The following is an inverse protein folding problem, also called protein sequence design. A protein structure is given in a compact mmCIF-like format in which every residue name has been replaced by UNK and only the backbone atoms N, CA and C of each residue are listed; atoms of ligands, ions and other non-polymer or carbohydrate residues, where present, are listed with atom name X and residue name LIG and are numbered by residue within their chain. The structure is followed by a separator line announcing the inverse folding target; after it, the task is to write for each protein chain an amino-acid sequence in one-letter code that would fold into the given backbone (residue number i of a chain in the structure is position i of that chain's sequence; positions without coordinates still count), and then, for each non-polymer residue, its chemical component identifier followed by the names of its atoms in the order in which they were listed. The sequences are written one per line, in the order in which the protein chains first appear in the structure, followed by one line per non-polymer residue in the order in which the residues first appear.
data_IF_005535482896
#
_entry.id   IF_005535482896
#
_cell.length_a   1.000
_cell.length_b   1.000
_cell.length_c   1.000
_cell.angle_alpha   90.00
_cell.angle_beta   90.00
_cell.angle_gamma   90.00
#
_symmetry.space_group_name_H-M   'P 1'
#
loop_
_entity.id
_entity.type
_entity.pdbx_description
1 polymer ?
#
# COMPACT_ATOMS: atom_id res chain seq x y z
N UNK A 1 -3.87 17.27 22.05
CA UNK A 1 -2.97 16.24 21.50
C UNK A 1 -2.76 15.83 20.30
N UNK A 2 -1.97 16.02 19.34
CA UNK A 2 -1.69 15.79 17.51
C UNK A 2 -0.87 15.00 17.63
N UNK A 3 -0.58 13.71 17.02
CA UNK A 3 0.38 12.80 16.26
C UNK A 3 -0.36 11.73 15.84
N UNK A 4 0.82 10.32 15.31
CA UNK A 4 0.43 9.62 14.70
C UNK A 4 -0.27 8.43 15.74
N UNK A 5 0.01 7.15 14.75
CA UNK A 5 -0.73 5.74 15.58
C UNK A 5 -0.50 5.88 17.86
N UNK A 6 0.74 6.33 17.67
CA UNK A 6 1.17 6.10 19.31
C UNK A 6 0.64 7.27 20.13
N UNK A 7 0.00 8.57 19.23
CA UNK A 7 -0.14 9.31 20.22
C UNK A 7 -2.04 9.21 21.19
N UNK A 8 -2.37 7.81 20.70
CA UNK A 8 -3.17 7.46 21.53
C UNK A 8 -3.13 7.26 22.18
N UNK A 9 -1.95 6.59 22.90
CA UNK A 9 -1.12 6.16 24.43
C UNK A 9 -0.59 7.76 25.35
N UNK A 10 -0.81 8.69 24.61
CA UNK A 10 -0.27 9.71 25.41
C UNK A 10 -0.97 10.13 26.75
N UNK A 11 -0.24 10.34 28.00
CA UNK A 11 -1.37 10.59 29.11
C UNK A 11 -1.83 12.00 29.04
N UNK A 12 -3.48 12.05 29.41
CA UNK A 12 -4.51 13.36 29.66
C UNK A 12 -5.25 12.53 31.01
N UNK A 13 -4.88 13.76 31.75
CA UNK A 13 -5.54 13.18 33.52
C UNK A 13 -6.80 13.30 33.17
N UNK A 14 -6.98 12.30 34.30
CA UNK A 14 -8.80 11.32 34.87
C UNK A 14 -9.40 12.69 34.32
N UNK A 15 -10.45 12.70 33.60
CA UNK A 15 -11.43 13.62 33.46
C UNK A 15 -11.16 14.62 32.61
N UNK A 16 -10.14 15.08 31.58
CA UNK A 16 -9.91 15.87 30.73
C UNK A 16 -9.81 15.40 29.22
N UNK A 17 -9.98 14.48 29.35
CA UNK A 17 -10.06 13.80 27.96
C UNK A 17 -11.68 13.99 27.14
N UNK A 18 -11.93 14.62 26.41
CA UNK A 18 -12.98 15.58 25.91
C UNK A 18 -13.52 14.64 24.80
N UNK A 19 -12.57 14.77 23.79
CA UNK A 19 -12.99 14.26 22.25
C UNK A 19 -11.75 13.49 21.76
N UNK A 20 -11.99 12.11 20.89
CA UNK A 20 -10.79 11.30 20.17
C UNK A 20 -11.20 11.82 18.58
N UNK A 21 -10.51 12.27 18.05
CA UNK A 21 -10.58 12.59 16.60
C UNK A 21 -9.66 11.61 15.29
N UNK A 22 -9.99 10.76 14.65
CA UNK A 22 -9.39 9.71 13.87
C UNK A 22 -10.03 10.22 12.44
N UNK A 23 -8.32 10.88 12.19
CA UNK A 23 -8.75 11.39 10.20
C UNK A 23 -8.14 10.28 9.51
N UNK A 24 -8.12 9.88 8.37
CA UNK A 24 -8.15 9.30 7.52
C UNK A 24 -8.09 7.85 8.02
N UNK A 25 -9.55 7.49 8.81
CA UNK A 25 -9.60 6.42 9.61
C UNK A 25 -9.40 4.87 9.03
N UNK A 26 -9.72 4.84 7.51
CA UNK A 26 -9.18 3.46 6.77
C UNK A 26 -7.61 3.49 6.56
N UNK A 27 -6.85 4.11 7.26
CA UNK A 27 -5.20 4.16 6.73
C UNK A 27 -4.32 2.82 7.31
N UNK A 28 -4.01 2.24 6.68
CA UNK A 28 -3.74 0.97 6.96
C UNK A 28 -2.43 1.63 7.88
N UNK A 29 -1.82 2.83 8.35
CA UNK A 29 -0.21 3.01 8.79
C UNK A 29 -1.33 2.41 10.33
N UNK A 30 -2.05 3.08 10.66
CA UNK A 30 -2.88 2.96 11.89
C UNK A 30 -2.22 1.36 12.48
N UNK A 31 -2.29 0.13 11.57
CA UNK A 31 -2.02 -0.80 12.55
C UNK A 31 -0.61 -0.97 12.86
N UNK A 32 0.15 -1.33 13.42
CA UNK A 32 1.43 -1.38 14.06
C UNK A 32 2.04 -2.71 13.51
N UNK A 33 2.86 -2.97 12.98
CA UNK A 33 3.21 -4.46 12.32
C UNK A 33 4.31 -5.24 13.28
N UNK A 34 4.68 -4.52 13.80
CA UNK A 34 5.70 -4.98 15.52
C UNK A 34 5.27 -5.22 16.71
N UNK A 35 5.88 -6.25 17.55
CA UNK A 35 4.94 -6.18 18.65
C UNK A 35 5.14 -5.16 19.43
N UNK A 36 4.41 -4.73 20.50
CA UNK A 36 3.21 -5.22 20.64
C UNK A 36 2.22 -4.37 19.53
N UNK A 37 1.66 -5.30 18.57
CA UNK A 37 0.46 -5.60 17.40
C UNK A 37 -0.40 -4.84 17.69
N UNK A 38 -0.93 -3.63 17.42
CA UNK A 38 -2.39 -2.89 17.60
C UNK A 38 -2.99 -2.06 16.17
N UNK A 39 -4.17 -1.69 16.60
CA UNK A 39 -4.71 -1.06 15.06
C UNK A 39 -5.13 0.18 16.04
N UNK A 40 -4.59 1.46 15.82
CA UNK A 40 -4.97 2.74 16.11
C UNK A 40 -5.78 3.40 16.88
N UNK A 41 -6.50 3.64 15.13
CA UNK A 41 -7.96 3.17 15.41
C UNK A 41 -8.85 2.89 16.81
N UNK A 42 -8.59 1.02 16.57
CA UNK A 42 -9.54 0.34 17.43
C UNK A 42 -9.25 0.61 19.01
N UNK A 43 -7.79 1.10 19.32
CA UNK A 43 -7.58 1.57 20.33
C UNK A 43 -8.33 2.50 20.97
N UNK A 44 -8.25 3.85 19.49
CA UNK A 44 -9.04 4.94 20.10
C UNK A 44 -10.49 4.78 20.32
N UNK A 45 -11.11 3.64 19.45
CA UNK A 45 -12.44 3.61 19.88
C UNK A 45 -12.43 2.76 21.48
N UNK A 46 -11.85 1.55 21.55
CA UNK A 46 -11.55 1.62 23.48
C UNK A 46 -11.61 2.49 24.37
N UNK A 47 -10.17 3.39 24.17
CA UNK A 47 -10.11 4.81 24.65
C UNK A 47 -11.13 5.49 25.09
N UNK A 48 -11.60 5.73 24.14
CA UNK A 48 -12.99 6.85 24.34
C UNK A 48 -14.30 5.93 25.02
N UNK A 49 -14.27 4.84 24.69
CA UNK A 49 -15.22 3.94 25.45
C UNK A 49 -15.07 3.87 26.90
N UNK A 50 -13.74 4.19 27.78
CA UNK A 50 -12.94 3.66 28.91
C UNK A 50 -13.00 5.17 29.71
N UNK A 51 -13.06 6.55 28.59
CA UNK A 51 -13.10 7.64 29.47
C UNK A 51 -14.30 8.18 29.19
N UNK A 52 -15.52 7.54 28.72
CA UNK A 52 -16.65 7.89 28.53
C UNK A 52 -16.97 9.17 27.68
N UNK A 53 -16.03 9.13 26.28
CA UNK A 53 -15.94 10.57 25.21
C UNK A 53 -16.28 9.87 23.75
N UNK A 54 -16.93 11.11 22.85
CA UNK A 54 -17.10 10.86 21.79
C UNK A 54 -15.89 10.48 21.26
N UNK A 55 -15.68 9.60 19.90
CA UNK A 55 -15.11 9.33 19.10
C UNK A 55 -15.45 9.80 17.67
N UNK A 56 -14.48 10.37 16.96
CA UNK A 56 -14.99 10.95 15.69
C UNK A 56 -13.90 10.43 14.62
N UNK A 57 -14.46 9.41 13.90
CA UNK A 57 -13.58 8.72 12.72
C UNK A 57 -13.84 9.35 11.44
N UNK A 58 -12.74 9.89 11.05
CA UNK A 58 -12.86 10.78 9.25
C UNK A 58 -12.45 10.29 8.16
N UNK A 59 -13.09 9.98 7.35
CA UNK A 59 -12.40 9.23 6.03
C UNK A 59 -13.57 9.37 4.91
N UNK A 60 -12.92 10.15 3.62
CA UNK A 60 -13.89 9.70 2.44
C UNK A 60 -14.18 8.80 1.65
N UNK A 61 -13.37 7.29 2.49
CA UNK A 61 -13.02 6.10 1.93
C UNK A 61 -13.07 5.46 3.24
N UNK A 62 -13.96 5.44 4.00
CA UNK A 62 -13.85 4.66 5.32
C UNK A 62 -14.08 3.09 5.08
N UNK A 63 -12.75 2.61 5.88
CA UNK A 63 -12.81 1.21 6.19
C UNK A 63 -14.48 0.25 6.20
N UNK A 64 -13.99 -0.95 5.40
CA UNK A 64 -15.54 -1.89 5.39
C UNK A 64 -15.71 -1.83 6.57
N UNK A 65 -15.19 -2.24 7.73
CA UNK A 65 -15.44 -2.12 9.18
C UNK A 65 -16.15 -1.13 9.62
N UNK A 66 -15.72 0.06 9.06
CA UNK A 66 -16.41 1.40 9.87
C UNK A 66 -18.05 1.49 9.47
N UNK A 67 -17.78 1.58 7.92
CA UNK A 67 -18.81 1.44 6.60
C UNK A 67 -19.68 0.49 7.85
N UNK A 68 -19.71 -0.59 7.73
CA UNK A 68 -20.52 -2.04 8.12
C UNK A 68 -20.95 -1.45 9.45
N UNK A 69 -20.14 -0.95 10.61
CA UNK A 69 -20.80 -1.09 11.57
C UNK A 69 -21.79 0.70 11.72
N UNK A 70 -21.49 1.15 11.41
CA UNK A 70 -22.10 2.44 11.01
C UNK A 70 -23.40 2.17 10.14
N UNK A 71 -23.53 1.58 9.26
CA UNK A 71 -24.68 1.34 8.24
C UNK A 71 -25.62 0.18 8.97
N UNK A 72 -24.49 -0.92 8.92
CA UNK A 72 -25.73 -2.34 9.30
C UNK A 72 -25.39 -2.40 10.90
N UNK A 73 -24.23 -2.48 11.77
CA UNK A 73 -24.16 -2.78 12.63
C UNK A 73 -24.43 -2.06 14.12
N UNK A 74 -25.09 -1.09 13.57
CA UNK A 74 -25.33 0.20 14.65
C UNK A 74 -24.42 0.28 16.04
N UNK A 75 -23.36 -0.06 15.66
CA UNK A 75 -22.05 0.34 16.97
C UNK A 75 -21.80 2.15 16.57
N UNK A 76 -22.12 2.56 15.60
CA UNK A 76 -21.47 4.18 15.16
C UNK A 76 -22.71 4.67 14.37
N UNK A 77 -23.09 6.27 14.58
CA UNK A 77 -23.84 6.99 13.74
C UNK A 77 -23.26 7.26 12.29
N UNK A 78 -23.51 7.26 11.48
CA UNK A 78 -23.29 7.88 9.96
C UNK A 78 -23.30 9.30 9.62
N UNK A 79 -22.62 10.52 10.18
CA UNK A 79 -23.14 11.65 9.44
C UNK A 79 -22.17 11.73 7.80
N UNK A 80 -22.55 12.13 7.13
CA UNK A 80 -22.36 12.34 5.56
C UNK A 80 -22.27 14.12 5.43
N UNK A 81 -21.39 14.42 4.96
CA UNK A 81 -21.17 15.42 4.02
C UNK A 81 -21.19 15.39 2.75
N UNK A 82 -22.80 15.82 1.66
CA UNK A 82 -22.84 15.78 0.81
C UNK A 82 -22.37 16.24 -0.42
N UNK A 83 -22.01 17.70 0.19
CA UNK A 83 -21.59 18.89 -0.23
C UNK A 83 -20.28 19.30 -0.26
N UNK A 84 -19.38 19.55 -1.47
CA UNK A 84 -17.78 19.92 -1.13
C UNK A 84 -18.06 21.59 -0.67
N UNK A 85 -17.02 21.38 0.30
CA UNK A 85 -16.68 23.35 0.37
C UNK A 85 -16.97 23.93 -0.80
N UNK A 86 -17.38 25.36 -0.95
CA UNK A 86 -18.13 26.07 -1.89
C UNK A 86 -16.98 26.77 -3.01
N UNK A 87 -17.07 26.12 -4.34
CA UNK A 87 -15.81 26.26 -5.05
C UNK A 87 -15.50 25.08 -5.76
N UNK A 88 -15.49 24.40 -5.00
CA UNK A 88 -15.04 22.90 -5.53
C UNK A 88 -15.91 21.80 -6.27
N UNK A 89 -15.12 21.58 -7.24
CA UNK A 89 -15.83 20.21 -8.05
C UNK A 89 -15.02 19.15 -8.44
N UNK A 90 -16.12 17.90 -8.39
CA UNK A 90 -15.12 16.54 -8.69
C UNK A 90 -14.50 16.43 -10.03
N UNK A 91 -13.24 16.15 -10.35
CA UNK A 91 -12.61 16.18 -11.25
C UNK A 91 -13.36 15.26 -12.10
N UNK A 92 -13.04 15.22 -13.64
CA UNK A 92 -13.26 14.06 -14.51
C UNK A 92 -12.84 13.46 -14.71
N UNK A 93 -12.75 11.61 -14.28
CA UNK A 93 -11.90 10.49 -13.73
C UNK A 93 -12.41 9.64 -15.54
N UNK A 94 -11.20 9.31 -15.90
CA UNK A 94 -10.99 8.55 -16.68
C UNK A 94 -10.13 7.33 -17.28
N UNK A 95 -10.89 6.27 -17.21
CA UNK A 95 -10.20 4.92 -16.89
C UNK A 95 -9.57 4.94 -18.41
N UNK A 96 -8.42 4.18 -18.26
CA UNK A 96 -7.64 4.10 -19.42
C UNK A 96 -7.83 2.21 -19.44
N UNK A 97 -7.94 1.35 -20.70
CA UNK A 97 -7.88 0.41 -20.90
C UNK A 97 -6.35 0.60 -21.28
N UNK A 98 -5.13 0.21 -20.51
CA UNK A 98 -3.58 -0.31 -21.05
C UNK A 98 -3.02 -0.78 -21.75
N UNK A 99 -4.02 -2.03 -22.06
CA UNK A 99 -3.83 -2.68 -23.30
C UNK A 99 -3.74 -2.24 -24.78
N UNK A 100 -4.81 -1.84 -24.22
CA UNK A 100 -5.15 -1.21 -26.04
C UNK A 100 -4.39 0.37 -26.41
N UNK A 101 -4.04 0.63 -25.66
CA UNK A 101 -3.13 2.33 -25.37
C UNK A 101 -1.50 1.94 -25.96
N UNK A 102 -1.57 0.25 -24.92
CA UNK A 102 -0.17 0.24 -25.83
C UNK A 102 0.00 -0.52 -27.05
N UNK A 103 -0.69 -1.16 -27.49
CA UNK A 103 -0.97 -1.27 -29.17
C UNK A 103 -0.77 -0.08 -30.02
N UNK A 104 -1.07 1.04 -29.68
CA UNK A 104 -0.80 2.05 -30.58
C UNK A 104 0.81 2.66 -30.68
N UNK A 105 1.71 2.27 -29.79
CA UNK A 105 3.11 2.58 -29.92
C UNK A 105 4.04 1.75 -31.05
N UNK A 106 3.50 0.73 -31.46
CA UNK A 106 3.81 -0.21 -32.81
C UNK A 106 5.78 -0.50 -32.29
N UNK A 107 5.88 -0.30 -30.99
CA UNK A 107 7.51 -0.85 -31.29
C UNK A 107 7.87 -1.85 -29.60
N UNK A 108 8.51 -2.41 -29.66
CA UNK A 108 9.32 -3.73 -28.76
C UNK A 108 9.42 -2.66 -27.37
N UNK A 109 9.33 -1.51 -27.11
CA UNK A 109 9.30 -0.75 -25.84
C UNK A 109 8.81 -1.01 -24.73
N UNK A 110 9.11 -1.22 -23.62
CA UNK A 110 8.38 -0.75 -22.13
C UNK A 110 8.00 0.50 -22.45
N UNK A 111 6.09 1.07 -22.14
CA UNK A 111 5.71 2.20 -21.94
C UNK A 111 5.26 2.26 -20.46
N UNK A 112 5.45 3.24 -20.03
CA UNK A 112 4.78 3.09 -18.77
C UNK A 112 3.46 4.31 -18.77
N UNK A 113 3.38 5.47 -19.29
CA UNK A 113 2.83 6.17 -19.94
C UNK A 113 2.13 6.02 -21.12
N UNK A 114 0.65 5.81 -20.96
CA UNK A 114 -0.20 5.52 -22.37
C UNK A 114 -0.30 6.61 -23.05
N UNK A 115 -0.61 6.47 -24.79
CA UNK A 115 -0.83 7.82 -25.03
C UNK A 115 -1.86 8.93 -24.75
N UNK A 116 -2.92 8.49 -24.10
CA UNK A 116 -3.88 9.34 -23.44
C UNK A 116 -3.52 10.01 -21.97
N UNK A 117 -2.18 9.47 -21.07
CA UNK A 117 -2.05 10.04 -20.44
C UNK A 117 -0.47 11.14 -20.60
N UNK A 118 0.00 10.55 -22.04
CA UNK A 118 0.75 11.23 -22.78
C UNK A 118 0.64 12.76 -22.93
N UNK A 119 -0.80 12.73 -23.63
CA UNK A 119 -0.90 14.00 -24.87
C UNK A 119 -2.37 15.16 -23.30
N UNK A 120 -2.40 14.04 -22.38
CA UNK A 120 -2.91 15.09 -20.97
C UNK A 120 -2.04 15.60 -20.30
N UNK A 121 -0.71 14.92 -20.09
CA UNK A 121 0.68 15.45 -19.52
C UNK A 121 0.88 17.11 -20.53
N UNK A 122 1.06 16.80 -21.95
CA UNK A 122 1.73 17.76 -22.66
C UNK A 122 0.67 18.70 -22.62
N UNK A 123 -0.65 18.70 -22.81
CA UNK A 123 -1.95 19.84 -22.24
C UNK A 123 -1.95 20.88 -21.09
N UNK A 124 -1.26 19.71 -20.29
CA UNK A 124 -1.19 20.38 -18.49
C UNK A 124 0.22 21.61 -18.83
N UNK A 125 1.25 20.64 -19.58
CA UNK A 125 2.57 21.25 -19.36
C UNK A 125 2.67 22.64 -20.03
N UNK A 126 1.92 22.63 -21.57
CA UNK A 126 1.59 23.65 -22.65
C UNK A 126 0.58 24.58 -21.72
N UNK A 127 0.00 24.76 -20.67
CA UNK A 127 -1.37 25.38 -20.15
C UNK A 127 -0.51 26.15 -18.98
N UNK A 128 0.69 25.96 -18.35
CA UNK A 128 1.31 26.03 -17.20
C UNK A 128 0.57 25.63 -16.24
N UNK A 129 0.23 24.48 -16.16
CA UNK A 129 -0.53 23.66 -14.86
C UNK A 129 0.42 22.84 -14.45
N UNK A 130 0.26 21.96 -13.55
CA UNK A 130 1.25 21.04 -12.96
C UNK A 130 0.11 19.56 -12.48
N UNK A 131 1.52 18.68 -12.53
CA UNK A 131 1.17 17.06 -12.76
C UNK A 131 1.59 16.04 -12.04
N UNK A 132 0.78 15.79 -11.08
CA UNK A 132 1.02 14.80 -10.09
C UNK A 132 0.98 13.33 -10.58
N UNK A 133 1.48 12.56 -10.64
CA UNK A 133 1.86 10.96 -11.15
C UNK A 133 1.92 10.09 -9.91
N UNK A 134 1.14 9.03 -9.90
CA UNK A 134 1.05 8.48 -8.73
C UNK A 134 1.28 7.09 -8.84
N UNK A 135 2.00 6.37 -8.51
CA UNK A 135 2.42 4.87 -8.81
C UNK A 135 2.08 3.83 -7.26
N UNK A 136 1.02 2.93 -7.86
CA UNK A 136 0.85 2.35 -6.27
C UNK A 136 2.15 1.35 -5.85
N UNK A 137 2.92 1.64 -5.08
CA UNK A 137 4.35 0.92 -4.66
C UNK A 137 3.93 0.18 -3.47
N UNK A 138 2.96 -0.21 -3.08
CA UNK A 138 2.76 -0.80 -2.28
C UNK A 138 3.36 -2.58 -1.79
N UNK A 139 4.64 -2.54 -1.90
CA UNK A 139 4.89 -4.18 -1.43
C UNK A 139 5.70 -4.62 -2.59
N UNK A 140 5.71 -4.34 -3.89
CA UNK A 140 5.74 -4.86 -4.79
C UNK A 140 7.63 -3.76 -5.70
N UNK A 141 8.81 -4.44 -5.52
CA UNK A 141 10.16 -4.38 -5.83
C UNK A 141 10.10 -4.31 -7.31
N UNK A 142 11.14 -3.48 -7.85
CA UNK A 142 11.86 -3.33 -8.66
C UNK A 142 12.01 -4.74 -9.48
N UNK A 143 11.79 -5.38 -10.22
CA UNK A 143 12.52 -7.20 -10.39
C UNK A 143 13.58 -7.05 -11.42
N UNK A 144 14.74 -7.33 -11.36
CA UNK A 144 16.06 -7.51 -11.60
C UNK A 144 15.63 -8.78 -12.37
N UNK A 145 15.92 -8.73 -13.69
CA UNK A 145 15.45 -10.15 -14.65
C UNK A 145 16.34 -10.30 -15.58
N UNK A 146 16.39 -11.59 -16.52
CA UNK A 146 17.17 -11.00 -17.87
C UNK A 146 16.66 -10.58 -18.62
N UNK A 147 17.27 -9.83 -20.01
CA UNK A 147 17.16 -9.02 -21.14
C UNK A 147 16.72 -10.15 -21.84
N UNK A 148 16.95 -11.28 -21.88
CA UNK A 148 16.11 -12.57 -23.17
C UNK A 148 15.25 -12.68 -22.67
N UNK A 149 13.69 -12.66 -23.64
CA UNK A 149 12.43 -12.79 -23.39
C UNK A 149 12.23 -14.37 -23.07
N UNK A 150 13.51 -14.98 -23.49
CA UNK A 150 13.40 -16.57 -23.23
C UNK A 150 13.97 -17.28 -21.73
N UNK A 151 14.26 -16.93 -20.77
CA UNK A 151 14.61 -16.75 -19.43
C UNK A 151 14.38 -15.81 -18.93
N UNK A 152 13.66 -16.74 -17.62
CA UNK A 152 12.85 -16.10 -16.77
C UNK A 152 13.83 -16.15 -15.22
N UNK A 153 15.16 -15.84 -15.51
CA UNK A 153 15.85 -15.53 -14.51
C UNK A 153 15.25 -14.42 -13.98
N UNK A 154 15.58 -13.88 -12.56
CA UNK A 154 14.91 -12.80 -11.85
C UNK A 154 15.87 -12.94 -10.41
N UNK A 155 16.09 -11.64 -10.09
CA UNK A 155 17.33 -11.46 -9.13
C UNK A 155 16.51 -11.52 -7.47
N UNK A 156 16.63 -12.56 -7.00
CA UNK A 156 15.89 -13.03 -5.62
C UNK A 156 17.03 -12.71 -4.55
N UNK A 157 16.35 -12.65 -3.43
CA UNK A 157 17.08 -12.50 -2.32
C UNK A 157 17.71 -13.90 -1.66
N UNK A 158 18.78 -13.81 -1.08
CA UNK A 158 19.49 -15.23 -0.69
C UNK A 158 18.69 -15.70 0.33
N UNK A 159 18.21 -14.37 0.68
CA UNK A 159 17.26 -15.20 2.84
C UNK A 159 16.22 -14.77 2.37
N UNK A 160 15.65 -14.65 1.11
CA UNK A 160 14.22 -14.14 1.29
C UNK A 160 13.40 -14.18 0.01
N UNK A 161 12.32 -15.48 -0.16
CA UNK A 161 11.57 -15.57 -1.64
C UNK A 161 11.26 -14.13 -2.09
N UNK A 162 11.49 -13.04 -2.38
CA UNK A 162 11.29 -12.17 -2.85
C UNK A 162 12.81 -11.50 -3.70
N UNK A 163 11.75 -10.57 -4.55
CA UNK A 163 12.87 -9.89 -5.60
C UNK A 163 13.63 -8.68 -4.60
N UNK A 164 15.01 -8.76 -5.29
CA UNK A 164 16.12 -7.67 -4.52
C UNK A 164 15.58 -5.98 -5.32
N UNK A 165 15.13 -5.35 -4.33
CA UNK A 165 15.54 -4.10 -5.02
C UNK A 165 16.70 -3.09 -5.65
N UNK A 166 16.89 -3.16 -6.53
CA UNK A 166 18.21 -1.79 -6.88
C UNK A 166 17.81 -0.23 -6.24
N UNK A 167 19.09 -0.11 -5.79
CA UNK A 167 19.49 1.13 -5.45
C UNK A 167 20.79 1.65 -6.39
N UNK A 168 20.41 2.61 -6.84
CA UNK A 168 21.55 3.66 -7.45
C UNK A 168 22.45 4.30 -6.39
N UNK A 169 23.61 3.75 -6.43
CA UNK A 169 24.63 5.11 -5.20
C UNK A 169 25.52 6.12 -6.21
N UNK A 170 24.74 7.07 -6.91
CA UNK A 170 24.92 8.50 -7.26
C UNK A 170 25.96 9.52 -6.93
N UNK A 171 26.60 8.70 -5.98
CA UNK A 171 27.64 9.59 -4.76
C UNK A 171 29.13 9.01 -4.70
N UNK A 172 29.98 8.74 -5.50
CA UNK A 172 30.86 8.17 -5.50
C UNK A 172 31.81 9.15 -7.05
N UNK A 173 32.86 9.88 -6.46
CA UNK A 173 33.67 10.73 -7.34
C UNK A 173 34.80 9.74 -6.80
N UNK A 174 35.74 9.48 -7.93
CA UNK A 174 37.19 9.09 -7.71
C UNK A 174 38.17 10.44 -7.20
N UNK A 175 39.32 9.82 -6.33
CA UNK A 175 40.07 10.87 -6.07
C UNK A 175 40.82 11.78 -7.33
N UNK A 176 40.49 11.49 -8.42
CA UNK A 176 40.73 12.18 -9.51
C UNK A 176 39.88 12.79 -10.05
N UNK A 177 38.26 13.11 -9.58
CA UNK A 177 37.24 14.16 -9.94
C UNK A 177 36.73 13.23 -11.05
N UNK A 178 36.54 12.35 -11.42
CA UNK A 178 36.10 11.44 -12.71
C UNK A 178 34.91 10.80 -11.89
N UNK A 179 33.63 10.64 -13.06
CA UNK A 179 32.39 9.95 -12.51
C UNK A 179 32.75 8.77 -12.48
N UNK A 180 32.52 7.96 -11.28
CA UNK A 180 32.72 6.48 -11.06
C UNK A 180 31.38 5.98 -11.92
N UNK A 181 31.49 4.91 -12.65
CA UNK A 181 30.55 4.37 -13.18
C UNK A 181 29.38 4.42 -12.06
N UNK A 182 28.21 4.63 -11.91
CA UNK A 182 27.22 4.20 -10.91
C UNK A 182 27.04 2.89 -10.34
N UNK A 183 27.86 2.15 -9.12
CA UNK A 183 28.07 1.44 -8.27
C UNK A 183 26.55 1.28 -7.89
N UNK A 184 25.58 0.36 -8.31
CA UNK A 184 24.43 0.31 -7.38
C UNK A 184 24.60 -1.41 -6.95
N UNK A 185 23.96 -1.25 -5.56
CA UNK A 185 23.86 -2.43 -4.84
C UNK A 185 22.45 -2.66 -4.54
N UNK A 186 22.01 -3.68 -5.33
CA UNK A 186 20.33 -4.41 -4.77
C UNK A 186 20.50 -4.33 -2.75
N UNK A 187 19.22 -4.54 -2.29
CA UNK A 187 18.81 -4.33 -0.70
C UNK A 187 16.70 -5.50 -1.12
N UNK A 188 17.35 -6.15 -0.16
CA UNK A 188 16.13 -6.84 0.05
C UNK A 188 15.24 -6.19 1.04
N UNK A 189 13.51 -5.30 0.71
CA UNK A 189 12.84 -4.65 1.60
C UNK A 189 12.41 -5.66 2.61
N UNK A 190 12.22 -6.77 2.68
CA UNK A 190 12.02 -7.32 3.91
C UNK A 190 13.18 -8.08 5.18
N UNK A 191 14.47 -8.34 4.55
CA UNK A 191 15.57 -8.37 5.81
C UNK A 191 16.47 -7.37 5.77
N UNK A 192 16.67 -6.33 4.69
CA UNK A 192 17.46 -5.51 4.48
C UNK A 192 18.88 -5.78 3.69
N UNK A 193 19.25 -7.48 3.39
CA UNK A 193 20.32 -7.98 2.58
C UNK A 193 20.10 -6.93 2.07
N UNK A 194 22.09 -6.74 1.77
CA UNK A 194 22.51 -5.94 0.80
C UNK A 194 23.16 -6.98 -0.34
N UNK A 195 22.78 -7.31 -1.56
CA UNK A 195 23.90 -7.89 -2.31
C UNK A 195 24.34 -6.90 -3.88
N UNK A 196 25.80 -7.47 -4.45
CA UNK A 196 26.27 -6.60 -5.62
C UNK A 196 24.72 -7.03 -6.81
N UNK A 197 24.84 -6.13 -7.33
CA UNK A 197 24.18 -6.28 -8.59
C UNK A 197 25.10 -7.08 -9.58
N UNK A 198 24.42 -8.51 -9.90
CA UNK A 198 25.68 -8.89 -11.09
C UNK A 198 25.69 -8.55 -12.52
N UNK A 199 26.54 -8.73 -13.28
CA UNK A 199 27.06 -7.68 -14.50
C UNK A 199 26.26 -8.64 -15.53
N UNK A 200 25.25 -9.91 -15.49
CA UNK A 200 25.10 -10.75 -16.33
C UNK A 200 24.20 -11.86 -15.57
N UNK A 201 23.18 -11.94 -16.64
CA UNK A 201 22.20 -13.04 -15.80
C UNK A 201 22.92 -14.35 -15.68
N UNK A 202 22.48 -14.91 -14.14
CA UNK A 202 23.39 -16.49 -13.68
C UNK A 202 22.88 -17.71 -14.57
N UNK A 203 21.90 -17.58 -15.03
CA UNK A 203 21.64 -18.52 -15.87
C UNK A 203 22.04 -18.38 -17.87
N UNK A 204 21.40 -17.85 -18.08
CA UNK A 204 22.53 -17.90 -19.50
C UNK A 204 22.93 -16.62 -19.99
N UNK A 205 23.81 -15.66 -18.62
CA UNK A 205 25.29 -15.34 -18.92
C UNK A 205 24.83 -14.31 -20.15
N UNK A 206 23.09 -13.37 -20.07
CA UNK A 206 23.35 -12.87 -21.09
C UNK A 206 22.96 -11.16 -20.26
N UNK A 207 22.56 -10.20 -20.80
CA UNK A 207 22.57 -8.54 -20.31
C UNK A 207 20.94 -9.27 -19.09
N UNK A 208 21.40 -8.41 -18.22
CA UNK A 208 20.44 -8.37 -17.13
C UNK A 208 19.83 -6.89 -17.46
N UNK A 209 18.20 -7.12 -16.92
CA UNK A 209 17.68 -5.38 -17.02
C UNK A 209 16.96 -5.13 -15.46
N UNK A 210 17.23 -4.32 -14.86
CA UNK A 210 16.75 -3.65 -14.18
C UNK A 210 15.10 -3.50 -14.55
N UNK A 211 14.10 -4.40 -14.27
CA UNK A 211 12.31 -4.15 -14.55
C UNK A 211 11.76 -3.79 -13.10
N UNK A 212 11.75 -2.28 -13.22
CA UNK A 212 11.11 -1.38 -12.11
C UNK A 212 10.21 -0.10 -12.87
N UNK A 213 9.32 -1.04 -12.36
CA UNK A 213 7.99 -0.32 -12.54
C UNK A 213 7.47 1.16 -11.55
N UNK A 214 8.84 1.59 -11.01
CA UNK A 214 9.56 2.06 -9.96
C UNK A 214 9.21 3.76 -10.15
N UNK A 215 8.78 4.71 -9.67
CA UNK A 215 9.21 6.28 -10.03
C UNK A 215 10.10 6.65 -10.53
N UNK A 216 11.13 6.08 -10.24
CA UNK A 216 12.71 6.41 -11.13
C UNK A 216 12.36 5.87 -12.50
N UNK A 217 11.79 4.99 -12.96
CA UNK A 217 11.31 4.39 -14.49
C UNK A 217 10.35 5.50 -14.60
N UNK A 218 9.09 5.54 -14.30
CA UNK A 218 8.27 6.67 -14.97
C UNK A 218 8.90 8.60 -14.68
N UNK A 219 9.87 8.58 -13.94
CA UNK A 219 10.93 10.07 -13.79
C UNK A 219 11.68 9.63 -15.12
N UNK A 220 12.28 8.85 -15.61
CA UNK A 220 13.27 8.91 -16.52
C UNK A 220 12.37 8.25 -17.84
N UNK A 221 11.17 8.04 -18.09
CA UNK A 221 10.60 8.25 -19.50
C UNK A 221 9.85 9.80 -19.46
N UNK A 222 9.54 10.18 -18.30
CA UNK A 222 8.90 11.64 -18.41
C UNK A 222 10.31 12.87 -18.78
N UNK A 223 11.36 12.68 -18.33
CA UNK A 223 12.87 13.25 -18.41
C UNK A 223 12.85 13.07 -20.32
N UNK A 224 12.70 11.92 -20.68
CA UNK A 224 13.22 11.29 -21.95
C UNK A 224 11.70 12.06 -23.16
N UNK A 225 10.33 11.81 -22.93
CA UNK A 225 9.60 12.38 -23.31
C UNK A 225 9.24 14.32 -23.34
N UNK A 226 9.51 14.92 -22.30
CA UNK A 226 9.64 16.23 -22.14
C UNK A 226 10.92 17.05 -21.89
N UNK A 227 12.16 16.85 -22.49
CA UNK A 227 13.11 17.12 -22.24
C UNK A 227 13.52 18.46 -21.36
N UNK A 228 12.39 19.56 -21.36
CA UNK A 228 12.24 20.46 -20.98
C UNK A 228 12.55 20.65 -19.24
N UNK A 229 11.65 19.36 -18.85
CA UNK A 229 11.54 18.82 -17.46
C UNK A 229 13.14 18.95 -16.75
N UNK A 230 13.49 19.48 -15.79
CA UNK A 230 14.75 19.20 -15.17
C UNK A 230 14.81 18.48 -13.59
N UNK A 231 14.87 17.04 -13.29
CA UNK A 231 14.96 16.58 -12.37
C UNK A 231 15.93 17.58 -11.22
N UNK A 232 14.82 17.59 -10.21
CA UNK A 232 15.19 18.00 -8.88
C UNK A 232 14.80 19.62 -9.31
N UNK A 233 14.37 20.06 -10.40
CA UNK A 233 14.02 21.46 -10.31
C UNK A 233 12.19 21.15 -10.46
N UNK A 234 12.14 21.28 -11.90
CA UNK A 234 10.64 21.23 -12.78
C UNK A 234 10.05 19.97 -12.29
N UNK A 235 10.97 18.98 -12.05
CA UNK A 235 10.09 17.38 -12.22
C UNK A 235 10.61 16.97 -10.94
N UNK A 236 9.98 16.60 -9.58
CA UNK A 236 10.41 16.01 -8.64
C UNK A 236 10.00 14.68 -8.42
N UNK A 237 10.92 13.75 -7.57
CA UNK A 237 10.14 12.50 -6.71
C UNK A 237 9.97 12.59 -5.84
N UNK A 238 8.84 11.46 -5.17
CA UNK A 238 8.66 11.61 -3.84
C UNK A 238 8.10 10.18 -3.23
N UNK A 239 9.34 9.41 -2.69
CA UNK A 239 9.31 7.81 -2.15
C UNK A 239 10.28 7.97 -0.97
N UNK A 240 9.98 6.80 -0.22
CA UNK A 240 10.78 6.41 0.99
C UNK A 240 12.06 6.70 0.48
N UNK A 241 12.89 6.08 -0.59
CA UNK A 241 14.30 5.75 -1.26
C UNK A 241 14.81 7.47 -1.30
N UNK A 242 14.05 8.29 -1.49
CA UNK A 242 14.02 10.18 -1.70
C UNK A 242 14.13 10.59 -0.50
N UNK A 243 13.28 10.00 0.32
CA UNK A 243 12.70 11.20 1.48
C UNK A 243 13.47 10.67 3.12
N UNK A 244 14.18 10.70 3.24
CA UNK A 244 14.98 10.54 4.51
C UNK A 244 15.20 11.38 5.92
N UNK A 245 14.52 12.64 5.53
CA UNK A 245 14.15 13.17 6.68
C UNK A 245 12.82 13.90 6.28
N UNK A 246 11.52 13.92 7.69
CA UNK A 246 10.56 14.88 7.36
C UNK A 246 10.89 16.44 6.84
N UNK A 247 11.59 16.62 7.18
CA UNK A 247 12.22 18.30 6.45
C UNK A 247 11.94 18.20 4.73
N UNK A 248 12.48 16.98 4.30
CA UNK A 248 12.85 16.89 2.88
C UNK A 248 11.49 16.67 2.28
N UNK A 249 10.40 16.11 2.52
CA UNK A 249 9.14 15.78 2.35
C UNK A 249 8.18 17.13 2.23
N UNK A 250 8.38 17.97 3.90
CA UNK A 250 8.16 19.18 3.88
C UNK A 250 8.26 20.32 2.59
N UNK A 251 10.01 19.99 2.13
CA UNK A 251 10.16 21.10 1.31
C UNK A 251 10.05 20.63 -0.36
N UNK A 252 10.06 19.16 -0.45
CA UNK A 252 9.10 18.91 -1.79
C UNK A 252 7.83 19.68 -1.85
N UNK A 253 7.44 18.89 -0.90
CA UNK A 253 6.17 19.50 -0.92
C UNK A 253 5.39 21.16 -1.23
N UNK A 254 6.21 21.70 -0.10
CA UNK A 254 6.26 23.81 -0.35
C UNK A 254 6.59 24.12 -1.49
N UNK A 255 7.57 23.33 -2.76
CA UNK A 255 8.33 23.67 -4.35
C UNK A 255 7.09 23.11 -5.00
N UNK A 256 6.37 22.40 -4.57
CA UNK A 256 5.05 21.71 -5.38
C UNK A 256 3.79 23.00 -5.58
N UNK A 257 3.48 22.71 -3.99
CA UNK A 257 2.59 24.56 -3.88
C UNK A 257 3.09 25.56 -3.78
N UNK A 258 4.19 26.05 -4.23
CA UNK A 258 4.32 27.31 -4.87
C UNK A 258 4.53 27.55 -6.23
N UNK A 259 4.20 26.01 -7.02
CA UNK A 259 4.61 26.22 -8.59
C UNK A 259 5.52 25.79 -9.00
N UNK A 260 6.85 25.71 -8.31
CA UNK A 260 8.25 25.63 -8.89
C UNK A 260 8.26 24.64 -9.78
N UNK A 261 7.69 23.56 -8.68
CA UNK A 261 7.90 22.35 -9.60
C UNK A 261 6.26 21.53 -10.59
N UNK A 262 6.82 21.63 -11.68
CA UNK A 262 5.86 21.25 -13.17
C UNK A 262 5.01 20.17 -12.71
N UNK A 263 6.09 18.53 -12.57
CA UNK A 263 5.52 17.39 -12.14
C UNK A 263 6.06 16.57 -11.05
N UNK A 264 5.47 16.30 -10.26
CA UNK A 264 5.35 15.17 -8.80
C UNK A 264 4.99 13.71 -9.17
N UNK A 265 6.42 13.08 -8.89
CA UNK A 265 5.97 11.92 -9.16
C UNK A 265 6.36 11.27 -8.13
N UNK A 266 5.02 10.44 -7.31
CA UNK A 266 5.28 9.80 -5.87
C UNK A 266 3.97 8.52 -5.87
N UNK A 267 4.43 7.89 -4.60
CA UNK A 267 3.75 6.94 -3.93
C UNK A 267 2.63 7.36 -3.07
N UNK A 268 1.60 6.69 -2.45
CA UNK A 268 0.80 7.08 -1.59
C UNK A 268 1.20 7.98 -0.63
N UNK A 269 2.54 8.30 -0.64
CA UNK A 269 2.79 9.58 0.58
C UNK A 269 2.13 11.09 0.02
N UNK A 270 1.69 10.72 -1.47
CA UNK A 270 1.88 12.09 -1.88
C UNK A 270 -0.03 12.41 -2.10
N UNK A 271 -0.34 11.22 -2.01
CA UNK A 271 -2.14 11.60 -1.92
C UNK A 271 -2.63 11.48 -0.82
N UNK A 272 -2.18 12.09 0.37
CA UNK A 272 -2.69 12.10 1.64
C UNK A 272 -2.94 13.80 1.84
N UNK A 273 -3.39 14.23 2.81
CA UNK A 273 -3.57 15.47 3.47
C UNK A 273 -2.79 16.92 2.78
N UNK A 274 -2.70 16.85 1.80
CA UNK A 274 -2.13 17.86 0.82
C UNK A 274 -3.26 18.34 -0.15
N UNK A 275 -3.19 19.73 -0.37
CA UNK A 275 -4.34 20.81 -1.34
C UNK A 275 -2.79 21.24 -2.43
N UNK A 276 -2.94 21.34 -3.94
CA UNK A 276 -2.08 21.80 -4.45
C UNK A 276 -3.26 22.58 -5.62
N UNK A 277 -2.81 23.86 -5.47
CA UNK A 277 -4.11 24.66 -6.33
C UNK A 277 -3.45 24.90 -7.72
N UNK A 278 -3.02 24.49 -8.22
CA UNK A 278 -1.91 24.28 -9.59
C UNK A 278 -2.01 22.88 -10.08
N UNK A 279 -2.47 22.30 -9.56
CA UNK A 279 -2.94 20.93 -9.70
C UNK A 279 -3.91 20.29 -11.17
N UNK A 280 -3.80 20.08 -12.27
CA UNK A 280 -4.82 19.96 -13.47
C UNK A 280 -4.78 18.95 -13.95
N UNK A 281 -3.89 18.18 -14.02
CA UNK A 281 -3.59 16.91 -13.77
C UNK A 281 -3.29 15.87 -12.62
N UNK A 282 -3.96 14.70 -12.77
CA UNK A 282 -3.49 13.36 -12.13
C UNK A 282 -3.46 12.20 -12.80
N UNK A 283 -2.75 11.44 -12.74
CA UNK A 283 -2.22 10.25 -13.72
C UNK A 283 -2.19 9.14 -12.83
N UNK A 284 -3.04 8.54 -12.56
CA UNK A 284 -2.74 6.93 -11.69
C UNK A 284 -1.87 5.87 -12.71
N UNK A 285 -0.50 5.67 -13.06
CA UNK A 285 0.47 4.78 -13.60
C UNK A 285 -0.03 3.58 -14.18
N UNK A 286 -0.51 2.79 -13.01
CA UNK A 286 -1.08 1.74 -12.64
C UNK A 286 -2.08 1.35 -11.47
N UNK A 287 -3.25 1.08 -11.38
CA UNK A 287 -3.97 0.76 -10.23
C UNK A 287 -4.23 -0.59 -10.41
N UNK A 288 -4.16 -1.60 -11.04
CA UNK A 288 -3.98 -2.98 -10.78
C UNK A 288 -2.91 -3.41 -9.70
N UNK A 289 -1.82 -2.77 -9.06
CA UNK A 289 -0.77 -3.56 -8.12
C UNK A 289 -1.54 -3.78 -7.20
N UNK A 290 -2.08 -3.47 -6.28
CA UNK A 290 -3.19 -4.02 -5.19
C UNK A 290 -3.98 -5.34 -5.76
N UNK A 291 -4.82 -4.96 -6.70
CA UNK A 291 -5.97 -6.33 -7.33
C UNK A 291 -5.22 -7.67 -7.19
N UNK A 292 -4.00 -7.69 -7.47
CA UNK A 292 -3.30 -9.07 -8.03
C UNK A 292 -2.75 -9.93 -7.10
N UNK A 293 -2.89 -9.31 -5.73
CA UNK A 293 -2.31 -9.53 -4.08
C UNK A 293 -3.32 -10.81 -3.79
N UNK A 294 -2.56 -11.72 -3.28
CA UNK A 294 -3.32 -12.86 -2.48
C UNK A 294 -3.57 -12.04 -1.49
N UNK A 295 -4.90 -10.90 -1.06
CA UNK A 295 -4.96 -10.22 0.00
C UNK A 295 -6.62 -9.97 -0.47
N UNK A 296 -7.20 -10.41 0.74
CA UNK A 296 -8.78 -10.19 0.39
C UNK A 296 -9.45 -9.12 0.86
N UNK A 297 -8.46 -7.39 0.69
CA UNK A 297 -8.47 -6.57 1.04
C UNK A 297 -7.74 -5.59 -0.28
N UNK A 298 -7.50 -6.45 -0.83
CA UNK A 298 -6.87 -5.99 -2.07
C UNK A 298 -7.84 -4.90 -3.15
N UNK A 299 -8.61 -5.36 -3.24
CA UNK A 299 -9.97 -4.62 -3.96
C UNK A 299 -10.77 -3.17 -3.44
N UNK A 300 -10.44 -3.41 -1.89
CA UNK A 300 -10.81 -1.82 -0.93
C UNK A 300 -9.57 -1.19 -1.06
N UNK A 301 -8.39 -1.46 -1.15
CA UNK A 301 -6.88 -0.23 -1.16
C UNK A 301 -6.80 -0.24 -2.67
N UNK A 302 -7.22 -0.88 -3.99
CA UNK A 302 -7.22 -0.29 -4.56
C UNK A 302 -8.36 0.86 -5.34
N UNK A 303 -9.89 0.70 -4.63
CA UNK A 303 -10.49 1.78 -4.72
C UNK A 303 -10.49 3.10 -3.62
N UNK A 304 -9.58 2.56 -2.71
CA UNK A 304 -9.03 3.88 -1.51
C UNK A 304 -8.41 4.71 -2.28
N UNK A 305 -7.48 3.99 -2.93
CA UNK A 305 -6.21 4.41 -3.87
C UNK A 305 -6.86 5.51 -5.11
N UNK A 306 -8.08 4.89 -5.82
CA UNK A 306 -7.94 5.32 -7.34
C UNK A 306 -8.93 6.76 -7.04
N UNK A 307 -10.04 6.70 -5.83
CA UNK A 307 -10.64 7.67 -5.24
C UNK A 307 -9.93 8.86 -4.08
N UNK A 308 -8.89 8.62 -3.46
CA UNK A 308 -7.93 9.21 -3.21
C UNK A 308 -7.30 10.12 -4.20
N UNK A 309 -6.66 9.55 -5.05
CA UNK A 309 -6.10 10.18 -6.20
C UNK A 309 -7.04 11.18 -7.00
N UNK A 310 -8.25 10.74 -7.39
CA UNK A 310 -9.45 11.67 -8.09
C UNK A 310 -9.90 12.80 -7.08
N UNK A 311 -9.47 12.46 -6.09
CA UNK A 311 -9.89 13.54 -4.74
C UNK A 311 -9.05 14.74 -4.93
N UNK A 312 -7.90 14.52 -5.78
CA UNK A 312 -6.49 15.98 -5.28
C UNK A 312 -7.09 16.62 -6.48
N UNK A 313 -7.26 16.39 -7.66
CA UNK A 313 -7.65 17.13 -8.90
C UNK A 313 -8.93 18.26 -8.54
N UNK A 314 -8.57 19.55 -9.25
CA UNK A 314 -9.94 20.29 -8.92
C UNK A 314 -10.56 20.97 -7.68
N UNK A 315 -9.04 21.43 -7.31
CA UNK A 315 -9.56 22.12 -6.19
C UNK A 315 -9.11 23.72 -6.31
N UNK A 316 -8.39 24.53 -7.22
CA UNK A 316 -8.40 25.50 -7.84
C UNK A 316 -9.62 25.64 -8.52
N UNK A 317 -9.85 26.84 -9.28
CA UNK A 317 -10.67 27.79 -10.24
C UNK A 317 -11.25 26.47 -11.59
N UNK A 318 -10.05 25.87 -11.93
CA UNK A 318 -9.76 25.18 -13.16
C UNK A 318 -10.53 23.69 -12.72
N UNK A 319 -10.90 22.85 -13.89
CA UNK A 319 -11.28 21.04 -13.93
C UNK A 319 -10.07 20.80 -13.59
N UNK A 320 -9.77 19.61 -13.37
CA UNK A 320 -8.69 19.44 -13.00
C UNK A 320 -9.46 17.84 -14.00
N UNK A 321 -8.28 16.78 -14.09
CA UNK A 321 -8.61 15.47 -14.83
C UNK A 321 -7.86 14.68 -14.33
N UNK A 322 -8.70 13.51 -14.05
CA UNK A 322 -7.76 12.19 -13.42
C UNK A 322 -7.58 11.18 -14.40
N UNK A 323 -6.65 10.69 -14.51
CA UNK A 323 -6.23 9.69 -15.72
C UNK A 323 -5.77 8.22 -14.85
N UNK A 324 -6.68 7.61 -15.36
CA UNK A 324 -6.10 5.55 -14.58
C UNK A 324 -6.24 4.82 -15.39
N UNK A 325 -4.62 4.57 -15.73
CA UNK A 325 -4.18 3.33 -16.22
C UNK A 325 -4.50 1.86 -15.69
N UNK A 326 -5.02 1.11 -15.96
CA UNK A 326 -5.12 -0.22 -15.70
C UNK A 326 -5.45 -1.46 -16.70
N UNK A 327 -5.03 -2.36 -16.35
CA UNK A 327 -4.68 -4.04 -17.40
C UNK A 327 -6.38 -4.12 -17.03
N UNK A 328 -7.13 -3.84 -16.26
CA UNK A 328 -8.30 -4.25 -15.65
C UNK A 328 -9.77 -3.00 -15.83
N UNK A 329 -9.55 -2.85 -17.07
CA UNK A 329 -10.90 -1.54 -16.89
C UNK A 329 -11.75 -1.65 -16.35
N UNK A 330 -12.50 -2.76 -16.37
CA UNK A 330 -13.52 -3.24 -15.86
C UNK A 330 -13.89 -3.67 -14.48
N UNK A 331 -13.13 -3.86 -13.81
CA UNK A 331 -12.60 -4.02 -12.34
C UNK A 331 -13.80 -3.42 -11.52
N UNK A 332 -14.29 -3.76 -10.58
CA UNK A 332 -15.36 -3.17 -9.81
C UNK A 332 -15.20 -1.77 -8.83
N UNK A 333 -13.93 -2.26 -8.46
CA UNK A 333 -13.22 -1.36 -7.16
C UNK A 333 -12.89 -0.30 -8.36
N UNK A 334 -12.56 -0.76 -9.48
CA UNK A 334 -11.86 1.07 -10.42
C UNK A 334 -12.95 1.72 -11.13
N UNK A 335 -13.81 0.78 -11.47
CA UNK A 335 -15.32 1.66 -11.89
C UNK A 335 -16.17 2.25 -11.01
N UNK A 336 -16.05 1.85 -9.81
CA UNK A 336 -16.91 2.50 -8.73
C UNK A 336 -15.81 3.83 -8.37
N UNK A 337 -14.29 3.63 -8.17
CA UNK A 337 -13.88 4.74 -7.48
C UNK A 337 -13.42 5.93 -8.45
N UNK A 338 -13.82 5.57 -9.41
CA UNK A 338 -13.90 6.52 -10.87
C UNK A 338 -14.97 7.65 -10.85
N UNK A 339 -16.74 6.58 -10.33
CA UNK A 339 -17.45 7.16 -10.18
C UNK A 339 -17.82 7.64 -8.52
N UNK A 340 -16.62 7.89 -7.87
CA UNK A 340 -16.53 8.32 -6.46
C UNK A 340 -17.46 7.79 -5.46
N UNK A 341 -18.36 6.58 -6.22
CA UNK A 341 -19.29 5.74 -5.56
C UNK A 341 -19.12 4.52 -4.49
N UNK A 342 -18.50 4.99 -3.53
CA UNK A 342 -17.90 4.09 -2.72
C UNK A 342 -19.42 3.34 -1.99
N UNK A 343 -20.65 3.79 -1.70
CA UNK A 343 -21.89 2.94 -1.20
C UNK A 343 -21.92 1.78 -1.99
N UNK A 344 -22.01 2.09 -3.59
CA UNK A 344 -21.89 0.87 -4.35
C UNK A 344 -21.30 -0.19 -4.10
N UNK A 345 -19.80 0.30 -3.97
CA UNK A 345 -18.37 -0.64 -4.44
C UNK A 345 -18.82 -1.22 -2.67
N UNK A 346 -18.68 -0.69 -1.89
CA UNK A 346 -18.40 -1.13 -0.37
C UNK A 346 -19.52 -2.13 -0.03
N UNK A 347 -21.27 -1.68 -1.38
CA UNK A 347 -22.76 -3.19 -1.15
C UNK A 347 -22.03 -4.28 -1.68
N UNK A 348 -20.71 -4.15 -2.91
CA UNK A 348 -20.91 -5.74 -3.70
C UNK A 348 -19.75 -6.42 -2.96
N UNK A 349 -18.48 -5.60 -2.44
CA UNK A 349 -17.50 -5.72 -1.55
C UNK A 349 -17.65 -6.46 -0.35
N UNK A 350 -18.82 -5.93 0.44
CA UNK A 350 -19.16 -6.68 1.64
C UNK A 350 -20.00 -7.95 1.57
N UNK A 351 -20.92 -8.01 0.34
CA UNK A 351 -21.83 -9.80 -0.12
C UNK A 351 -20.99 -10.45 -0.54
N UNK A 352 -19.37 -10.17 -1.41
CA UNK A 352 -17.98 -10.82 -0.99
C UNK A 352 -18.03 -11.42 0.41
N UNK A 353 -17.45 -10.58 1.49
CA UNK A 353 -16.85 -11.02 2.29
C UNK A 353 -17.58 -11.74 3.51
N UNK A 354 -19.10 -11.36 3.06
CA UNK A 354 -20.13 -12.01 4.21
C UNK A 354 -20.19 -13.53 3.29
N UNK A 355 -20.33 -13.76 1.66
CA UNK A 355 -20.62 -15.16 1.38
C UNK A 355 -19.00 -15.89 1.78
N UNK A 356 -17.77 -15.37 2.01
CA UNK A 356 -16.57 -16.34 2.13
C UNK A 356 -16.43 -15.83 3.86
N UNK A 357 -17.11 -15.21 4.14
CA UNK A 357 -17.35 -15.62 5.69
C UNK A 357 -15.66 -14.62 6.61
N UNK A 358 -15.75 -13.34 5.49
CA UNK A 358 -14.68 -12.74 5.91
C UNK A 358 -14.73 -11.01 7.00
N UNK A 359 -13.64 -10.74 7.57
CA UNK A 359 -13.98 -9.43 7.77
C UNK A 359 -14.57 -8.74 7.23
N UNK A 360 -15.61 -7.44 7.61
CA UNK A 360 -16.01 -7.41 9.11
C UNK A 360 -16.67 -8.60 9.56
N UNK A 361 -17.24 -9.64 8.87
CA UNK A 361 -18.42 -10.94 9.08
C UNK A 361 -17.99 -11.76 10.54
N UNK A 362 -16.87 -12.12 10.09
CA UNK A 362 -15.84 -12.58 11.29
C UNK A 362 -15.12 -11.76 11.70
N UNK A 363 -14.47 -12.29 12.91
CA UNK A 363 -12.63 -12.00 13.14
C UNK A 363 -11.51 -12.99 12.71
N UNK A 364 -10.36 -12.73 12.60
CA UNK A 364 -9.88 -13.29 11.86
C UNK A 364 -8.47 -13.20 12.58
N UNK A 365 -7.70 -14.00 12.83
CA UNK A 365 -6.12 -13.92 13.73
C UNK A 365 -5.57 -14.74 12.61
N UNK A 366 -3.86 -14.83 12.75
CA UNK A 366 -2.91 -15.37 11.62
C UNK A 366 -1.96 -15.88 12.99
N UNK A 367 -1.82 -16.91 12.57
CA UNK A 367 -0.75 -17.43 13.70
C UNK A 367 0.39 -17.74 12.34
N UNK A 368 1.69 -16.71 12.57
CA UNK A 368 2.95 -16.92 11.74
C UNK A 368 4.28 -17.76 12.19
N UNK A 369 4.50 -19.18 11.92
CA UNK A 369 5.61 -20.11 12.12
C UNK A 369 6.68 -20.13 11.34
N UNK A 370 7.39 -19.54 12.25
CA UNK A 370 9.25 -19.05 11.33
C UNK A 370 9.74 -19.94 11.85
N UNK A 371 10.95 -20.82 10.78
CA UNK A 371 12.09 -21.82 11.59
C UNK A 371 13.20 -21.55 10.31
N UNK A 372 14.23 -21.21 10.19
CA UNK A 372 15.14 -21.08 9.83
C UNK A 372 15.29 -22.56 8.79
N UNK A 373 14.89 -23.36 8.45
CA UNK A 373 14.56 -24.88 7.97
C UNK A 373 13.18 -25.27 7.30
N UNK A 374 13.14 -25.19 6.49
CA UNK A 374 11.52 -25.31 5.75
C UNK A 374 10.72 -26.42 6.22
N UNK A 375 11.41 -28.03 6.13
CA UNK A 375 10.92 -29.21 6.93
C UNK A 375 9.97 -28.59 8.01
N UNK A 376 11.41 -28.08 9.35
CA UNK A 376 11.05 -28.19 10.63
C UNK A 376 9.95 -26.93 10.80
N UNK A 377 9.59 -25.84 10.07
CA UNK A 377 8.40 -24.88 9.83
C UNK A 377 7.28 -25.56 9.74
N UNK A 378 7.24 -26.54 8.20
CA UNK A 378 6.21 -27.36 8.40
C UNK A 378 5.84 -28.16 9.03
N UNK A 379 6.86 -28.96 9.52
CA UNK A 379 6.17 -30.00 10.94
C UNK A 379 5.98 -29.45 12.10
N UNK A 380 6.51 -28.25 12.53
CA UNK A 380 5.67 -27.33 13.73
C UNK A 380 4.48 -26.47 13.42
N UNK A 381 4.43 -26.25 12.06
CA UNK A 381 3.08 -25.57 11.74
C UNK A 381 1.99 -27.08 12.00
N UNK A 382 2.04 -27.85 11.48
CA UNK A 382 0.98 -29.12 11.17
C UNK A 382 0.87 -29.41 12.07
N UNK A 383 2.07 -29.51 14.03
CA UNK A 383 1.81 -29.93 15.29
C UNK A 383 1.31 -29.10 15.79
N UNK A 384 1.22 -27.83 15.56
CA UNK A 384 0.64 -26.62 15.99
C UNK A 384 -1.18 -26.47 15.38
N UNK A 385 -1.10 -26.79 14.25
CA UNK A 385 -2.60 -27.29 13.78
C UNK A 385 -3.32 -27.79 14.03
N UNK A 386 -2.99 -29.58 14.65
CA UNK A 386 -3.22 -30.35 14.90
C UNK A 386 -3.27 -29.85 16.70
N UNK A 387 -2.65 -29.07 17.39
CA UNK A 387 -2.73 -29.05 19.01
C UNK A 387 -4.50 -28.09 18.91
N UNK A 388 -4.05 -26.66 18.16
CA UNK A 388 -5.39 -26.12 17.88
C UNK A 388 -6.44 -26.53 17.94
N UNK A 389 -6.71 -27.64 16.86
CA UNK A 389 -7.70 -27.93 16.74
C UNK A 389 -7.99 -29.04 18.19
N UNK A 390 -7.52 -29.47 18.25
CA UNK A 390 -8.20 -30.03 20.05
C UNK A 390 -8.53 -29.37 21.07
N UNK A 391 -8.84 -27.81 21.06
CA UNK A 391 -9.35 -27.29 21.39
C UNK A 391 -10.51 -26.78 21.22
N UNK A 392 -11.54 -27.42 22.21
CA UNK A 392 -13.09 -28.16 21.91
C UNK A 392 -14.13 -26.53 21.91
N UNK A 393 -13.59 -25.83 22.89
CA UNK A 393 -14.19 -24.63 23.12
C UNK A 393 -13.57 -22.99 23.41
N UNK A 394 -13.83 -22.19 22.57
CA UNK A 394 -15.22 -22.12 21.71
C UNK A 394 -15.06 -22.49 20.28
N UNK A 395 -16.14 -22.72 19.60
CA UNK A 395 -15.82 -22.82 18.06
C UNK A 395 -15.36 -22.01 17.14
N UNK A 396 -14.11 -22.59 16.56
CA UNK A 396 -13.16 -21.58 15.78
C UNK A 396 -12.99 -22.47 14.76
N UNK A 397 -13.05 -22.01 12.97
CA UNK A 397 -12.80 -22.30 12.00
C UNK A 397 -11.33 -22.12 11.73
N UNK A 398 -10.68 -23.33 11.58
CA UNK A 398 -9.00 -23.09 11.50
C UNK A 398 -8.74 -23.76 10.49
N UNK A 399 -8.13 -22.49 9.39
CA UNK A 399 -7.54 -23.18 7.87
C UNK A 399 -6.57 -24.18 8.15
N UNK A 400 -6.34 -24.80 7.47
CA UNK A 400 -5.07 -25.87 7.06
C UNK A 400 -3.73 -24.62 7.15
N UNK A 401 -2.62 -25.39 8.04
CA UNK A 401 -1.42 -24.85 7.80
C UNK A 401 -0.72 -24.60 6.53
N UNK A 402 -0.43 -23.45 5.80
CA UNK A 402 0.04 -23.11 4.78
C UNK A 402 1.07 -22.55 4.70
N UNK A 403 2.23 -22.16 3.47
CA UNK A 403 3.15 -21.29 2.95
C UNK A 403 2.39 -19.70 3.52
N UNK A 404 2.77 -18.96 4.12
CA UNK A 404 2.73 -17.58 3.68
C UNK A 404 2.41 -17.40 2.43
N UNK A 405 2.30 -16.06 1.85
CA UNK A 405 2.33 -15.90 0.54
C UNK A 405 3.64 -14.91 0.25
N UNK A 406 4.55 -14.99 1.55
CA UNK A 406 5.81 -14.75 0.83
C UNK A 406 6.32 -15.40 1.80
N UNK A 407 7.16 -16.74 1.29
CA UNK A 407 7.42 -18.21 1.85
C UNK A 407 8.61 -17.55 2.71
N UNK A 408 9.51 -17.05 2.22
CA UNK A 408 10.40 -16.51 3.25
C UNK A 408 11.11 -15.24 3.85
N UNK A 409 11.90 -14.54 4.98
CA UNK A 409 12.11 -13.59 4.96
C UNK A 409 12.95 -13.61 6.29
N UNK A 410 14.59 -12.72 5.89
CA UNK A 410 15.08 -12.66 6.66
C UNK A 410 16.16 -14.58 7.04
N UNK A 411 16.28 -15.20 6.28
CA UNK A 411 16.77 -16.83 5.90
C UNK A 411 15.37 -17.90 6.50
N UNK A 412 14.24 -16.87 7.22
CA UNK A 412 13.60 -17.73 8.03
C UNK A 412 12.03 -18.27 6.98
N UNK A 413 11.86 -19.35 6.67
CA UNK A 413 10.41 -20.13 6.63
C UNK A 413 9.36 -19.58 7.40
N UNK A 414 8.33 -19.23 6.91
CA UNK A 414 6.93 -18.55 7.02
C UNK A 414 5.79 -19.51 6.40
N UNK A 415 5.49 -19.96 7.44
CA UNK A 415 4.07 -21.03 7.62
C UNK A 415 3.03 -20.15 8.30
N UNK A 416 1.67 -20.03 8.07
CA UNK A 416 0.52 -19.86 8.95
C UNK A 416 -0.33 -20.49 8.76
N UNK A 417 -1.29 -20.27 10.02
CA UNK A 417 -2.52 -21.11 9.96
C UNK A 417 -3.58 -20.10 10.23
N UNK A 418 -4.94 -19.76 9.40
CA UNK A 418 -5.80 -18.89 10.01
C UNK A 418 -6.74 -18.92 10.59
N UNK A 419 -7.05 -18.36 11.54
CA UNK A 419 -8.31 -18.83 12.41
C UNK A 419 -9.23 -17.65 12.05
N UNK A 420 -10.64 -18.46 12.34
CA UNK A 420 -11.82 -17.66 11.64
C UNK A 420 -12.90 -17.49 13.00
N UNK A 421 -12.95 -16.52 13.45
CA UNK A 421 -14.55 -16.69 14.90
C UNK A 421 -15.41 -15.53 14.50
N UNK A 422 -16.49 -16.18 14.96
CA UNK A 422 -17.97 -15.25 14.76
C UNK A 422 -18.21 -13.73 15.20
N UNK A 423 -16.99 -14.01 16.34
CA UNK A 423 -16.91 -12.43 17.69
C UNK A 423 -15.69 -12.64 17.93
N UNK A 424 -15.23 -11.36 18.35
CA UNK A 424 -13.79 -11.38 19.15
C UNK A 424 -14.03 -11.87 20.17
N UNK A 425 -14.80 -11.77 21.07
CA UNK A 425 -14.90 -12.74 22.41
C UNK A 425 -14.60 -14.77 22.27
N UNK A 426 -15.12 -14.61 20.99
CA UNK A 426 -14.65 -16.13 20.70
C UNK A 426 -13.12 -16.42 20.54
N UNK A 427 -12.54 -15.22 19.47
CA UNK A 427 -11.23 -15.30 19.16
C UNK A 427 -10.49 -15.08 20.80
N UNK A 428 -10.83 -14.19 21.35
CA UNK A 428 -9.99 -13.81 22.35
C UNK A 428 -9.54 -15.00 23.20
N UNK A 429 -11.09 -15.59 23.68
CA UNK A 429 -10.98 -16.69 24.49
C UNK A 429 -10.03 -17.78 23.70
N UNK A 430 -9.94 -18.31 22.58
CA UNK A 430 -9.81 -19.39 22.23
C UNK A 430 -8.04 -19.10 22.15
N UNK A 431 -7.97 -17.89 21.77
CA UNK A 431 -6.28 -17.08 21.95
C UNK A 431 -5.42 -17.28 23.29
N UNK A 432 -6.88 -16.85 24.41
CA UNK A 432 -6.11 -16.82 25.50
C UNK A 432 -5.82 -18.28 26.16
N UNK A 433 -6.99 -19.52 25.58
CA UNK A 433 -6.63 -21.13 25.92
C UNK A 433 -5.89 -21.42 24.89
N UNK A 434 -5.68 -21.01 23.92
CA UNK A 434 -3.92 -21.63 23.52
C UNK A 434 -2.58 -21.12 24.19
N UNK A 435 -2.95 -19.91 24.51
CA UNK A 435 -1.58 -19.45 25.50
C UNK A 435 -1.30 -20.38 26.66
N UNK A 436 -2.79 -20.56 27.69
CA UNK A 436 -2.46 -21.18 28.61
C UNK A 436 -2.36 -22.52 28.45
N UNK A 437 -2.55 -23.05 27.10
CA UNK A 437 -1.88 -24.43 26.95
C UNK A 437 -0.61 -24.60 25.94
N UNK A 438 0.40 -23.53 26.56
CA UNK A 438 1.34 -23.02 25.81
C UNK A 438 1.81 -23.69 24.62
N UNK A 439 0.77 -23.34 23.77
CA UNK A 439 0.62 -23.40 21.96
C UNK A 439 1.11 -22.33 21.38
N UNK A 440 0.81 -20.99 22.24
CA UNK A 440 0.94 -19.68 21.26
C UNK A 440 2.31 -19.19 22.21
N UNK A 441 3.11 -18.97 21.96
CA UNK A 441 3.91 -17.94 23.14
C UNK A 441 4.41 -16.79 22.02
N UNK A 442 5.09 -15.53 22.12
CA UNK A 442 5.55 -14.57 21.31
C UNK A 442 6.93 -14.44 21.05
N UNK A 443 7.59 -15.38 20.37
CA UNK A 443 8.94 -15.51 20.64
C UNK A 443 9.27 -15.33 19.16
N UNK A 444 10.87 -15.36 18.49
CA UNK A 444 11.41 -14.92 16.97
C UNK A 444 10.84 -16.03 16.72
N UNK A 445 10.11 -17.16 16.71
CA UNK A 445 9.75 -18.35 15.40
C UNK A 445 8.24 -18.28 16.00
N UNK A 446 7.49 -18.00 16.61
CA UNK A 446 6.36 -17.71 16.53
C UNK A 446 5.15 -16.48 16.58
N UNK A 447 4.36 -15.81 15.79
CA UNK A 447 4.16 -14.43 15.58
C UNK A 447 2.46 -14.67 15.67
N UNK A 448 1.76 -13.97 16.64
CA UNK A 448 0.07 -14.05 16.51
C UNK A 448 0.16 -12.72 15.85
N UNK A 449 -0.79 -12.24 14.73
CA UNK A 449 -1.64 -11.55 14.22
C UNK A 449 -3.12 -11.22 13.90
N UNK A 450 -3.44 -10.49 14.92
CA UNK A 450 -5.43 -10.23 15.38
C UNK A 450 -5.88 -9.39 14.79
N UNK A 451 -7.27 -9.83 13.85
CA UNK A 451 -7.56 -8.73 12.96
C UNK A 451 -5.90 -8.09 11.53
N UNK A 452 -5.26 -8.79 11.02
CA UNK A 452 -4.48 -8.93 10.09
C UNK A 452 -5.19 -7.56 8.50
N UNK A 453 -4.22 -6.60 8.94
CA UNK A 453 -4.62 -5.88 8.08
C UNK A 453 -4.17 -6.09 6.76
N UNK A 454 -3.29 -6.75 6.34
CA UNK A 454 -2.35 -7.35 5.06
C UNK A 454 -1.89 -8.76 5.40
N UNK A 455 -2.58 -9.75 4.07
CA UNK A 455 -2.22 -11.12 4.44
C UNK A 455 -0.75 -11.32 3.74
N UNK A 456 0.40 -10.63 3.73
CA UNK A 456 1.93 -10.53 3.00
C UNK A 456 2.93 -11.38 4.05
#
# INVERSE_FOLDING_TARGET
ILGARSAIFAPVPDGRLGVIIVDEEHDSSYKQDQVPRYHGRDVAIRRAQLAGVPIVLGSATPSLESWHNACEGTKSTLHRLTSRAPGLRLPRVIIVDFIEEMKQYGDKRVHLIGPTLNNAIDDTLRSNGQTLLLLNRRGYANYITCADSSCDWLLQCDDCDVTMVYHLNRKMKTADGSPVRPSGYVQCHHCLAQQRLPDKCSDCGQRIMTFGLGTQRVEAEILRRWPELVEGDTLLRVDSDTMHRASDFHTALSRFGSGEVRVLVGTQMIAKGLDFPGVRLVGVINADTALNLPDFRASERTFQLVNQVAGRCGRGRDPGVAIVQTFNPDDPAIVHASAHDFPSFARGELEHRRMCGLPPFSRMARIIVRDEDHPRALARAGQLERALKRIEDPPIRIRPAAPCPIARIAGRHRMQIELMAPTAGVLQRFLTRARQLDLIHADGSLAVDVDPVSML
#
